data_IF_624742421691
#
_entry.id   IF_624742421691
#
_cell.length_a   1.000
_cell.length_b   1.000
_cell.length_c   1.000
_cell.angle_alpha   90.00
_cell.angle_beta   90.00
_cell.angle_gamma   90.00
#
_symmetry.space_group_name_H-M   'P 1'
#
loop_
_entity.id
_entity.type
_entity.pdbx_description
1 polymer ?
#
# COMPACT_ATOMS: atom_id res chain seq x y z
N UNK A 1 23.91 29.24 32.16
CA UNK A 1 22.36 29.28 32.92
C UNK A 1 21.56 29.56 31.75
N UNK A 2 20.40 29.12 31.38
CA UNK A 2 19.60 29.14 30.35
C UNK A 2 19.28 28.31 29.03
N UNK A 3 18.72 28.15 28.05
CA UNK A 3 17.83 27.16 27.99
C UNK A 3 17.62 26.52 26.39
N UNK A 4 16.83 25.56 26.44
CA UNK A 4 16.40 24.76 25.27
C UNK A 4 15.37 25.67 24.68
N UNK A 5 15.27 25.54 23.01
CA UNK A 5 14.54 25.23 22.10
C UNK A 5 14.56 23.67 21.36
N UNK A 6 13.92 23.19 21.71
CA UNK A 6 13.18 22.02 21.43
C UNK A 6 12.97 21.96 19.62
N UNK A 7 13.48 21.82 18.20
CA UNK A 7 13.40 21.35 17.31
C UNK A 7 12.12 20.20 17.04
N UNK A 8 10.61 20.93 17.02
CA UNK A 8 9.99 19.73 16.73
C UNK A 8 9.53 19.23 15.20
N UNK A 9 9.20 18.30 14.91
CA UNK A 9 8.64 17.21 13.90
C UNK A 9 8.35 18.13 12.78
N UNK A 10 8.73 18.63 11.79
CA UNK A 10 8.22 18.86 10.59
C UNK A 10 6.82 18.24 9.93
N UNK A 11 5.67 18.34 10.49
CA UNK A 11 4.69 18.09 9.55
C UNK A 11 4.69 19.18 8.31
N UNK A 12 4.85 18.12 7.42
CA UNK A 12 5.17 18.44 5.50
C UNK A 12 3.56 18.42 4.99
N UNK A 13 3.01 19.21 4.99
CA UNK A 13 2.13 19.42 3.75
C UNK A 13 0.85 20.59 3.64
N UNK A 14 0.77 21.58 2.89
CA UNK A 14 -0.27 20.69 1.66
C UNK A 14 -0.05 21.76 0.29
N UNK A 15 -0.49 21.11 -0.62
CA UNK A 15 -0.62 21.39 -1.79
C UNK A 15 -0.17 22.54 -2.73
N UNK A 16 1.00 22.94 -3.45
CA UNK A 16 1.48 23.87 -3.86
C UNK A 16 2.17 23.62 -5.25
N UNK A 17 1.90 24.04 -6.04
CA UNK A 17 2.94 23.49 -7.63
C UNK A 17 4.56 23.88 -7.35
N UNK A 18 5.06 22.56 -7.06
CA UNK A 18 6.82 22.27 -6.79
C UNK A 18 7.29 21.27 -7.61
N UNK A 19 7.79 21.38 -8.59
CA UNK A 19 9.20 20.68 -9.04
C UNK A 19 10.25 20.17 -7.95
N UNK A 20 9.37 19.28 -6.82
CA UNK A 20 9.86 18.95 -6.08
C UNK A 20 10.00 17.29 -5.77
N UNK A 21 10.95 16.88 -5.93
CA UNK A 21 11.11 15.26 -5.66
C UNK A 21 10.71 14.93 -4.31
N UNK A 22 9.54 14.36 -4.61
CA UNK A 22 9.05 13.79 -2.93
C UNK A 22 9.90 12.86 -2.48
N UNK A 23 9.90 13.29 -1.03
CA UNK A 23 11.11 12.44 -0.45
C UNK A 23 10.29 11.20 -0.35
N UNK A 24 10.84 9.71 -0.80
CA UNK A 24 10.82 8.73 -0.65
C UNK A 24 10.64 7.82 1.00
N UNK A 25 9.24 7.76 1.65
CA UNK A 25 9.88 7.41 2.72
C UNK A 25 10.85 6.44 2.94
N UNK A 26 11.37 6.24 4.20
CA UNK A 26 12.23 4.63 4.20
C UNK A 26 11.55 3.89 5.38
N UNK A 27 11.60 2.50 5.08
CA UNK A 27 10.93 1.73 5.88
C UNK A 27 11.36 0.86 6.13
N UNK A 28 12.04 0.38 6.99
CA UNK A 28 12.57 -1.01 7.59
C UNK A 28 11.46 -2.22 7.47
N UNK A 29 12.27 -3.47 6.60
CA UNK A 29 11.24 -4.44 6.83
C UNK A 29 11.19 -5.08 8.00
N UNK A 30 10.23 -5.28 8.38
CA UNK A 30 10.04 -6.26 9.95
C UNK A 30 9.81 -7.68 9.76
N UNK A 31 10.81 -8.40 10.79
CA UNK A 31 10.26 -9.90 10.70
C UNK A 31 8.90 -9.89 10.92
N UNK A 32 8.49 -10.72 10.09
CA UNK A 32 7.07 -11.83 10.19
C UNK A 32 6.92 -12.54 11.37
N UNK A 33 7.74 -13.09 11.87
CA UNK A 33 8.04 -14.05 13.19
C UNK A 33 7.46 -13.26 14.43
N UNK A 34 7.93 -11.34 14.55
CA UNK A 34 7.56 -11.17 15.24
C UNK A 34 6.08 -10.58 15.17
N UNK A 35 5.26 -10.47 14.32
CA UNK A 35 3.85 -10.29 14.30
C UNK A 35 3.20 -11.22 15.05
N UNK A 36 3.53 -12.33 15.37
CA UNK A 36 2.65 -12.95 16.51
C UNK A 36 1.81 -14.15 15.60
N UNK A 37 1.58 -15.20 16.18
CA UNK A 37 0.19 -16.02 15.48
C UNK A 37 -0.96 -15.74 15.05
N UNK A 38 -1.57 -14.07 15.35
CA UNK A 38 -2.64 -13.43 15.31
C UNK A 38 -3.26 -12.91 14.19
N UNK A 39 -2.71 -13.50 12.69
CA UNK A 39 -3.42 -13.15 11.91
C UNK A 39 -5.12 -13.69 11.79
N UNK A 40 -5.65 -13.84 12.79
CA UNK A 40 -6.66 -14.61 12.88
C UNK A 40 -8.00 -13.42 12.83
N UNK A 41 -7.62 -12.37 13.11
CA UNK A 41 -8.41 -11.21 13.82
C UNK A 41 -7.82 -9.34 12.81
N UNK A 42 -7.73 -9.37 11.23
CA UNK A 42 -7.73 -8.81 10.51
C UNK A 42 -8.47 -7.35 10.22
N UNK A 43 -10.16 -7.73 10.76
CA UNK A 43 -10.98 -6.85 10.60
C UNK A 43 -10.58 -5.33 11.48
N UNK A 44 -9.94 -5.27 12.50
CA UNK A 44 -9.42 -3.87 12.98
C UNK A 44 -8.19 -3.18 11.73
N UNK A 45 -7.38 -3.86 11.09
CA UNK A 45 -7.17 -3.24 9.97
C UNK A 45 -7.44 -2.31 8.86
N UNK A 46 -8.55 -3.30 8.31
CA UNK A 46 -9.90 -3.23 7.27
C UNK A 46 -9.96 -1.67 7.44
N UNK A 47 -10.87 -1.56 8.61
CA UNK A 47 -11.21 0.06 8.81
C UNK A 47 -10.47 1.18 9.10
N UNK A 48 -9.04 1.26 9.99
CA UNK A 48 -8.32 2.13 9.79
C UNK A 48 -7.39 2.27 8.90
N UNK A 49 -7.61 1.05 7.67
CA UNK A 49 -6.87 1.11 6.61
C UNK A 49 -7.83 2.16 5.56
N UNK A 50 -8.97 1.84 5.72
CA UNK A 50 -10.56 2.84 4.89
C UNK A 50 -9.88 3.80 5.52
N UNK A 51 -10.10 4.62 6.71
CA UNK A 51 -9.93 5.50 6.94
C UNK A 51 -8.81 6.66 6.54
N UNK A 52 -7.82 5.54 6.82
CA UNK A 52 -6.19 6.15 6.13
C UNK A 52 -6.54 6.55 4.20
N UNK A 53 -7.09 5.98 3.80
CA UNK A 53 -7.34 5.50 2.23
C UNK A 53 -8.54 7.16 1.86
N UNK A 54 -9.11 6.96 2.66
CA UNK A 54 -9.99 8.11 2.25
C UNK A 54 -9.27 9.66 2.65
N UNK A 55 -8.42 9.79 3.65
CA UNK A 55 -7.29 10.95 3.58
C UNK A 55 -6.82 10.80 3.17
N UNK A 56 -6.21 9.94 1.67
CA UNK A 56 -4.58 10.37 0.91
C UNK A 56 -5.31 9.34 -0.45
N UNK A 57 -6.19 10.32 -0.99
CA UNK A 57 -6.39 9.62 -2.56
C UNK A 57 -5.55 9.85 -3.59
N UNK A 58 -5.49 8.72 -4.45
CA UNK A 58 -4.63 8.96 -5.07
C UNK A 58 -5.14 7.97 -6.71
N UNK A 59 -5.52 8.85 -7.97
CA UNK A 59 -5.47 7.74 -8.70
C UNK A 59 -4.71 7.01 -9.55
N UNK A 60 -5.25 5.60 -9.92
CA UNK A 60 -4.48 4.61 -10.08
C UNK A 60 -4.44 4.59 -11.71
N UNK A 61 -2.74 4.65 -12.48
CA UNK A 61 -2.57 4.68 -13.57
C UNK A 61 -3.58 3.82 -14.82
N UNK A 62 -3.72 3.83 -15.91
CA UNK A 62 -4.63 3.27 -16.32
C UNK A 62 -4.47 1.47 -16.47
N UNK A 63 -2.87 0.81 -16.37
CA UNK A 63 -2.69 -0.20 -16.56
C UNK A 63 -2.84 -1.22 -15.42
N UNK A 64 -3.16 -0.21 -13.82
CA UNK A 64 -3.48 -0.76 -12.75
C UNK A 64 -5.18 -0.89 -12.28
N UNK A 65 -5.40 0.07 -13.02
CA UNK A 65 -7.31 0.08 -13.37
C UNK A 65 -7.67 -0.70 -14.22
N UNK A 66 -7.68 -1.30 -15.29
CA UNK A 66 -7.21 -2.50 -15.91
C UNK A 66 -7.09 -3.71 -15.33
N UNK A 67 -6.16 -3.93 -14.65
CA UNK A 67 -5.58 -4.95 -13.55
C UNK A 67 -6.60 -5.00 -12.52
N UNK A 68 -7.26 -4.07 -12.00
CA UNK A 68 -7.89 -4.21 -10.45
C UNK A 68 -9.56 -4.15 -11.23
N UNK A 69 -10.31 -3.82 -12.36
CA UNK A 69 -11.19 -3.81 -12.97
C UNK A 69 -12.09 -4.68 -12.40
N UNK A 70 -13.13 -4.28 -11.77
CA UNK A 70 -14.36 -5.35 -11.31
C UNK A 70 -16.05 -4.63 -12.01
N UNK A 71 -15.87 -4.01 -12.91
CA UNK A 71 -17.25 -3.96 -13.89
C UNK A 71 -17.74 -2.96 -13.36
N UNK A 72 -19.28 -2.86 -12.75
CA UNK A 72 -19.70 -1.56 -12.37
C UNK A 72 -19.49 -1.38 -10.82
N UNK A 73 -18.90 -1.99 -10.21
CA UNK A 73 -17.84 -2.13 -8.74
C UNK A 73 -17.10 -0.73 -8.58
N UNK A 74 -16.75 -0.19 -10.01
CA UNK A 74 -14.96 0.80 -9.62
C UNK A 74 -15.67 2.05 -9.47
N UNK A 75 -16.62 2.37 -9.76
CA UNK A 75 -17.65 4.04 -9.51
C UNK A 75 -17.17 4.26 -8.31
N UNK A 76 -17.58 3.47 -6.68
CA UNK A 76 -17.25 3.64 -5.46
C UNK A 76 -15.79 3.46 -4.65
N UNK A 77 -15.37 3.46 -5.75
CA UNK A 77 -13.95 2.74 -5.37
C UNK A 77 -12.80 3.42 -4.75
N UNK A 78 -12.44 3.31 -3.52
CA UNK A 78 -11.53 4.23 -3.11
C UNK A 78 -9.88 3.99 -3.32
N UNK A 79 -9.04 4.68 -3.89
CA UNK A 79 -8.24 4.68 -4.37
C UNK A 79 -6.72 5.51 -3.42
N UNK A 80 -5.90 4.95 -3.48
CA UNK A 80 -4.16 5.41 -2.94
C UNK A 80 -3.48 4.70 -3.78
N UNK A 81 -1.98 5.21 -3.51
CA UNK A 81 -1.23 4.86 -3.97
C UNK A 81 -0.02 5.99 -2.92
N UNK A 82 1.01 4.40 -2.59
CA UNK A 82 2.37 5.12 -1.35
C UNK A 82 3.16 4.73 -2.21
N UNK A 83 4.48 5.26 -2.44
CA UNK A 83 5.83 5.52 -2.81
C UNK A 83 6.87 4.90 -1.59
N UNK A 84 7.36 4.13 -1.23
CA UNK A 84 8.58 3.78 -0.04
C UNK A 84 9.94 3.05 -0.88
N UNK A 85 10.69 2.99 0.56
CA UNK A 85 12.19 2.56 0.17
C UNK A 85 12.21 1.83 1.51
N UNK A 86 12.96 0.86 1.14
CA UNK A 86 13.66 -0.28 1.83
C UNK A 86 15.05 -0.66 1.74
N UNK A 87 16.46 -0.03 2.21
CA UNK A 87 17.50 -0.28 1.91
C UNK A 87 17.46 0.43 0.31
N UNK A 88 17.91 -0.03 -0.84
CA UNK A 88 17.91 -0.02 -2.65
C UNK A 88 16.23 -0.39 -3.28
N UNK A 89 15.40 -0.65 -2.02
CA UNK A 89 14.66 -1.53 -3.09
C UNK A 89 13.56 -0.46 -3.05
N UNK A 90 13.05 -0.07 -3.97
CA UNK A 90 11.77 1.01 -3.90
C UNK A 90 10.45 0.36 -4.72
N UNK A 91 9.55 0.47 -3.53
CA UNK A 91 8.08 -0.19 -3.64
C UNK A 91 7.39 0.85 -4.70
N UNK A 92 6.11 0.67 -5.17
CA UNK A 92 5.14 1.19 -4.99
C UNK A 92 3.71 0.37 -4.67
N UNK A 93 3.25 0.40 -3.85
CA UNK A 93 1.94 -0.10 -3.66
C UNK A 93 0.41 0.88 -3.96
N UNK A 94 -0.24 0.53 -4.90
CA UNK A 94 -1.47 0.55 -5.57
C UNK A 94 -2.94 -0.28 -4.46
N UNK A 95 -3.00 0.52 -4.07
CA UNK A 95 -4.37 0.21 -2.98
C UNK A 95 -5.86 0.43 -3.42
N UNK A 96 -6.68 -0.20 -3.61
CA UNK A 96 -8.00 -0.08 -4.05
C UNK A 96 -9.00 -0.78 -3.19
N UNK A 97 -9.89 -0.60 -2.71
CA UNK A 97 -10.86 -0.43 -1.42
C UNK A 97 -12.47 -0.73 -1.74
N UNK A 98 -13.11 -1.80 -1.87
CA UNK A 98 -14.34 -1.39 -2.22
C UNK A 98 -14.89 -1.58 -1.13
N UNK A 99 -15.45 -0.09 -0.20
CA UNK A 99 -15.74 -0.53 1.09
C UNK A 99 -17.35 -1.31 1.38
N UNK A 100 -18.12 -1.19 0.93
CA UNK A 100 -19.46 -2.00 0.76
C UNK A 100 -19.61 -4.25 0.67
N UNK A 101 -17.92 -4.24 0.21
CA UNK A 101 -17.79 -5.58 -0.07
C UNK A 101 -16.57 -6.11 1.12
N UNK A 102 -16.46 -5.09 1.64
CA UNK A 102 -14.99 -5.20 2.57
C UNK A 102 -13.85 -5.65 1.92
N UNK A 103 -13.77 -5.47 0.87
CA UNK A 103 -12.68 -6.27 -0.19
C UNK A 103 -11.17 -4.80 -0.52
N UNK A 104 -10.41 -5.53 -0.22
CA UNK A 104 -8.95 -4.52 -0.57
C UNK A 104 -8.25 -5.44 -1.48
N UNK A 105 -8.34 -4.76 -2.77
CA UNK A 105 -7.10 -4.89 -3.73
C UNK A 105 -5.93 -4.51 -3.82
N UNK A 106 -4.99 -5.13 -3.52
CA UNK A 106 -3.01 -4.09 -2.67
C UNK A 106 -2.47 -5.04 -4.26
N UNK A 107 -1.87 -3.72 -4.94
CA UNK A 107 -1.00 -4.32 -6.10
C UNK A 107 0.49 -3.96 -5.59
N UNK A 108 1.64 -4.56 -5.25
CA UNK A 108 2.83 -4.46 -5.12
C UNK A 108 3.67 -4.12 -6.23
N UNK A 109 4.60 -3.45 -6.39
CA UNK A 109 5.52 -3.53 -7.52
C UNK A 109 7.01 -2.84 -6.93
N UNK A 110 7.69 -3.64 -7.58
CA UNK A 110 9.24 -3.67 -7.53
C UNK A 110 9.90 -3.46 -8.00
N UNK A 111 10.65 -2.53 -9.32
CA UNK A 111 11.12 -3.00 -10.38
C UNK A 111 10.11 -3.18 -11.46
N UNK A 112 10.27 -3.91 -11.85
CA UNK A 112 9.46 -4.56 -13.05
C UNK A 112 8.48 -5.83 -12.10
N UNK A 113 8.47 -6.22 -11.08
CA UNK A 113 8.03 -7.33 -10.16
C UNK A 113 6.56 -6.60 -9.83
N UNK A 114 5.82 -7.53 -10.27
CA UNK A 114 4.72 -7.22 -9.66
C UNK A 114 3.76 -8.45 -9.07
N UNK A 115 3.59 -8.21 -7.58
CA UNK A 115 2.16 -9.34 -6.90
C UNK A 115 1.14 -8.38 -6.61
N UNK A 116 0.03 -9.11 -6.94
CA UNK A 116 -1.14 -8.69 -6.37
C UNK A 116 -2.04 -9.58 -5.70
N UNK A 117 -2.56 -9.11 -4.61
CA UNK A 117 -3.38 -9.68 -3.63
C UNK A 117 -4.83 -9.11 -3.46
N UNK A 118 -6.07 -10.13 -3.76
CA UNK A 118 -7.34 -9.39 -3.30
C UNK A 118 -7.54 -10.09 -2.28
N UNK A 119 -8.36 -9.69 -1.31
CA UNK A 119 -8.32 -9.96 0.08
C UNK A 119 -10.16 -9.27 0.21
N UNK A 120 -10.91 -9.89 1.09
CA UNK A 120 -11.96 -9.80 1.55
C UNK A 120 -11.82 -10.08 3.23
N UNK A 121 -12.10 -8.09 4.04
CA UNK A 121 -11.93 -8.16 5.43
C UNK A 121 -10.90 -8.84 5.74
N UNK A 122 -9.63 -9.46 4.89
CA UNK A 122 -8.38 -9.84 5.31
C UNK A 122 -8.80 -11.61 5.87
N UNK A 123 -9.70 -12.21 5.90
CA UNK A 123 -10.34 -13.39 6.36
C UNK A 123 -9.29 -14.32 6.09
N UNK A 124 -9.34 -15.57 6.56
CA UNK A 124 -8.19 -16.48 7.10
C UNK A 124 -8.01 -17.08 5.38
N UNK A 125 -8.54 -16.77 4.05
CA UNK A 125 -9.01 -18.18 3.49
C UNK A 125 -9.03 -17.23 1.73
N UNK A 126 -8.88 -16.18 1.90
CA UNK A 126 -8.70 -15.47 0.25
C UNK A 126 -7.27 -15.09 0.10
N UNK A 127 -7.09 -16.36 -0.36
CA UNK A 127 -5.73 -16.80 -1.13
C UNK A 127 -5.00 -16.32 -2.65
N UNK A 128 -5.98 -15.38 -3.30
CA UNK A 128 -5.65 -15.01 -4.29
C UNK A 128 -4.58 -14.34 -4.82
N UNK A 129 -3.13 -14.56 -4.73
CA UNK A 129 -2.09 -13.76 -4.97
C UNK A 129 -1.37 -13.92 -6.45
N UNK A 130 -1.55 -13.06 -7.08
CA UNK A 130 -0.93 -13.24 -8.79
C UNK A 130 0.42 -12.67 -8.46
N UNK A 131 1.12 -13.27 -9.34
CA UNK A 131 2.38 -12.89 -9.31
C UNK A 131 2.84 -12.29 -10.84
N UNK A 132 3.72 -11.88 -11.33
CA UNK A 132 3.73 -11.18 -12.38
C UNK A 132 4.41 -10.04 -12.69
N UNK A 133 4.38 -9.22 -14.11
CA UNK A 133 5.47 -8.29 -13.98
C UNK A 133 4.42 -6.90 -14.73
N UNK A 134 5.08 -5.54 -14.18
CA UNK A 134 4.76 -4.07 -14.77
C UNK A 134 6.17 -4.11 -15.73
N UNK A 135 5.61 -3.08 -16.75
CA UNK A 135 5.98 -3.09 -18.01
C UNK A 135 5.92 -1.32 -17.46
N UNK A 136 7.13 -0.93 -18.11
CA UNK A 136 6.99 0.51 -18.12
C UNK A 136 7.24 1.37 -19.37
N UNK A 137 6.88 2.58 -19.86
CA UNK A 137 7.34 3.31 -20.83
C UNK A 137 8.70 3.65 -21.13
N UNK A 138 9.46 2.72 -22.26
CA UNK A 138 11.01 2.99 -22.73
C UNK A 138 11.28 4.87 -22.26
N UNK A 139 10.76 5.61 -22.92
CA UNK A 139 10.84 7.16 -23.16
C UNK A 139 10.97 7.76 -21.60
N UNK A 140 10.26 7.28 -20.83
CA UNK A 140 10.65 7.61 -19.12
C UNK A 140 11.11 6.87 -18.12
N UNK A 141 10.82 5.24 -18.53
CA UNK A 141 10.59 4.59 -17.44
C UNK A 141 9.75 4.77 -16.17
N UNK A 142 8.73 5.65 -16.01
CA UNK A 142 7.97 6.36 -15.06
C UNK A 142 6.40 5.98 -14.88
N UNK A 143 6.39 6.21 -16.84
CA UNK A 143 4.63 5.45 -16.95
C UNK A 143 4.47 4.59 -16.96
N UNK A 144 3.70 3.37 -16.15
CA UNK A 144 3.84 1.86 -16.10
C UNK A 144 2.82 1.98 -17.40
N UNK A 145 2.74 1.03 -18.10
CA UNK A 145 2.09 0.38 -19.46
C UNK A 145 1.28 -0.58 -19.61
N UNK A 146 2.15 -1.63 -19.16
CA UNK A 146 1.30 -2.62 -18.85
C UNK A 146 1.49 -3.39 -17.43
N UNK A 147 0.48 -4.78 -17.37
CA UNK A 147 0.90 -5.50 -16.04
C UNK A 147 0.34 -6.56 -16.34
N UNK A 148 0.81 -8.19 -16.65
CA UNK A 148 0.79 -8.95 -16.64
C UNK A 148 0.65 -9.99 -15.90
N UNK A 149 -0.11 -10.82 -14.95
CA UNK A 149 -0.20 -11.66 -13.52
C UNK A 149 -0.57 -13.46 -14.74
N UNK A 150 0.17 -13.92 -13.89
CA UNK A 150 -0.85 -15.09 -13.78
C UNK A 150 -0.83 -15.23 -12.57
N UNK A 151 -2.18 -16.63 -12.66
CA UNK A 151 -2.07 -16.66 -10.93
C UNK A 151 -1.56 -18.29 -11.04
N UNK A 152 -0.48 -18.04 -9.93
CA UNK A 152 -0.01 -19.13 -8.66
C UNK A 152 -0.48 -19.17 -7.61
N UNK A 153 -0.55 -20.78 -7.34
CA UNK A 153 -0.82 -20.92 -5.95
C UNK A 153 0.07 -20.19 -4.85
N UNK A 154 -0.08 -19.41 -3.99
CA UNK A 154 0.60 -18.52 -2.91
C UNK A 154 1.34 -20.18 -2.52
N UNK A 155 2.69 -19.75 -2.65
CA UNK A 155 4.27 -20.36 -2.40
C UNK A 155 4.42 -19.49 -0.92
N UNK A 156 4.38 -19.89 0.23
CA UNK A 156 4.51 -20.05 0.92
C UNK A 156 6.04 -19.03 1.52
N UNK A 157 6.74 -18.93 0.75
CA UNK A 157 7.64 -17.58 0.70
C UNK A 157 7.14 -16.22 -0.36
N UNK A 158 7.24 -16.35 -0.89
CA UNK A 158 6.45 -14.89 -1.77
C UNK A 158 5.44 -14.67 -1.38
N UNK A 159 4.60 -15.08 -0.89
CA UNK A 159 3.20 -14.49 0.17
C UNK A 159 4.06 -13.97 1.24
N UNK A 160 4.69 -14.80 2.08
CA UNK A 160 5.38 -14.37 3.29
C UNK A 160 5.97 -12.51 2.89
N UNK A 161 7.02 -12.80 2.02
CA UNK A 161 7.15 -11.32 1.80
C UNK A 161 6.86 -10.34 0.97
N UNK A 162 5.23 -10.53 0.25
CA UNK A 162 4.53 -10.15 -0.13
C UNK A 162 3.81 -9.33 1.39
N UNK A 163 3.31 -10.14 2.60
CA UNK A 163 2.65 -9.39 3.67
C UNK A 163 3.53 -8.71 4.17
N UNK A 164 4.98 -9.12 4.27
CA UNK A 164 5.84 -8.45 5.12
C UNK A 164 6.03 -7.16 4.68
N UNK A 165 6.21 -6.70 3.25
CA UNK A 165 6.37 -5.52 2.55
C UNK A 165 5.37 -4.68 3.02
N UNK A 166 3.44 -5.37 3.02
CA UNK A 166 2.30 -4.35 3.58
C UNK A 166 2.83 -4.24 4.58
N UNK A 167 2.74 -5.41 5.66
CA UNK A 167 3.10 -4.98 7.30
C UNK A 167 3.75 -3.88 7.49
N UNK A 168 5.10 -3.83 6.85
CA UNK A 168 6.09 -3.16 7.09
C UNK A 168 5.90 -1.32 7.05
N UNK A 169 5.03 -1.53 5.44
CA UNK A 169 4.47 -0.60 5.60
C UNK A 169 3.23 0.50 6.45
N UNK A 170 2.53 -0.45 6.36
CA UNK A 170 1.02 0.03 7.33
C UNK A 170 2.03 0.41 8.80
N UNK A 171 2.34 -0.50 9.23
CA UNK A 171 3.24 0.02 11.03
C UNK A 171 3.55 1.16 10.76
N UNK A 172 4.15 1.78 9.79
CA UNK A 172 4.97 3.05 9.78
C UNK A 172 3.44 4.24 9.60
N UNK A 173 2.58 3.68 9.00
CA UNK A 173 1.26 5.11 8.83
C UNK A 173 0.27 4.59 10.50
N UNK A 174 -0.22 3.91 10.37
CA UNK A 174 -1.15 3.12 11.48
C UNK A 174 -1.59 4.18 12.59
N UNK A 175 -0.28 4.46 13.17
CA UNK A 175 -0.51 5.69 14.16
C UNK A 175 -0.71 6.93 13.92
N UNK A 176 -0.86 7.16 12.58
CA UNK A 176 -1.31 8.66 11.99
C UNK A 176 -2.79 8.42 12.17
N UNK A 177 -3.46 7.53 11.98
CA UNK A 177 -4.69 6.93 12.35
C UNK A 177 -5.74 6.74 13.33
N UNK A 178 -4.96 6.20 14.43
CA UNK A 178 -5.13 6.20 15.78
C UNK A 178 -4.70 7.76 16.33
N UNK A 179 -4.02 8.41 16.40
CA UNK A 179 -3.99 9.71 16.96
C UNK A 179 -5.08 10.40 17.00
N UNK A 180 -6.17 10.62 16.01
CA UNK A 180 -6.69 11.12 15.27
C UNK A 180 -8.39 10.79 15.92
N UNK A 181 -8.26 9.27 16.38
CA UNK A 181 -9.05 8.86 17.54
C UNK A 181 -9.47 9.49 18.55
N UNK A 182 -8.40 9.89 19.40
CA UNK A 182 -8.33 10.20 20.23
C UNK A 182 -8.68 11.96 20.91
N UNK A 183 -8.40 12.65 19.57
CA UNK A 183 -8.57 13.84 19.61
C UNK A 183 -10.29 14.59 19.19
N UNK A 184 -11.70 13.31 19.22
CA UNK A 184 -12.47 13.84 19.53
C UNK A 184 -13.60 13.37 20.42
#
# INVERSE_FOLDING_TARGET
>A
MESLKKTGPVLAGPGGKSTGKRAVQEIALKDLSRFGQNYSNLNPIFKALVEWMKKHPAPHPPAIQSLTRQGNRDQDALRSVVVFRSGDRIFTLYLKCIESLYEIHIVLIENTNLAYLIDQGFKKRSHFLRLGSATYSDEAKTQLVSCNTTYEKPSDIRTKEFYQVFYSWWDSVKDSVQKDRHKK
#
